data_IF_123759510253
#
_entry.id   IF_123759510253
#
_cell.length_a   1.000
_cell.length_b   1.000
_cell.length_c   1.000
_cell.angle_alpha   90.00
_cell.angle_beta   90.00
_cell.angle_gamma   90.00
#
_symmetry.space_group_name_H-M   'P 1'
#
loop_
_entity.id
_entity.type
_entity.pdbx_description
1 polymer ?
#
# COMPACT_ATOMS: atom_id res chain seq x y z
N UNK A 1 -52.49 11.68 46.42
CA UNK A 1 -51.39 12.57 46.73
C UNK A 1 -50.26 11.34 46.15
N UNK A 2 -49.45 11.43 45.41
CA UNK A 2 -48.03 10.82 45.35
C UNK A 2 -47.81 9.42 44.85
N UNK A 3 -47.17 8.59 44.27
CA UNK A 3 -46.29 9.19 43.39
C UNK A 3 -45.75 8.47 41.86
N UNK A 4 -46.29 8.78 40.85
CA UNK A 4 -45.61 8.01 39.70
C UNK A 4 -44.24 8.01 39.58
N UNK A 5 -43.52 7.19 39.84
CA UNK A 5 -42.04 7.22 39.40
C UNK A 5 -41.98 6.88 37.96
N UNK A 6 -41.43 8.04 37.26
CA UNK A 6 -40.94 7.76 36.04
C UNK A 6 -39.26 7.90 35.56
N UNK A 7 -39.17 6.42 35.36
CA UNK A 7 -37.60 5.74 35.60
C UNK A 7 -37.58 6.36 33.99
N UNK A 8 -36.69 7.34 33.49
CA UNK A 8 -35.76 7.38 31.96
C UNK A 8 -35.30 7.08 31.84
N UNK A 9 -35.28 5.77 31.13
CA UNK A 9 -33.95 5.16 30.70
C UNK A 9 -33.57 5.64 29.26
N UNK A 10 -32.03 6.36 29.64
CA UNK A 10 -31.52 6.98 28.93
C UNK A 10 -30.38 6.71 27.82
N UNK A 11 -30.73 5.58 27.22
CA UNK A 11 -30.25 4.57 25.98
C UNK A 11 -29.01 5.42 24.90
N UNK A 12 -27.94 5.89 25.83
CA UNK A 12 -27.43 6.53 25.54
C UNK A 12 -26.89 5.73 23.48
N UNK A 13 -26.36 6.04 22.58
CA UNK A 13 -26.02 5.70 21.42
C UNK A 13 -24.65 5.81 21.23
N UNK A 14 -23.94 4.96 21.58
CA UNK A 14 -22.47 5.16 21.10
C UNK A 14 -22.53 5.25 19.89
N UNK A 15 -22.52 6.42 19.31
CA UNK A 15 -21.95 6.07 18.19
C UNK A 15 -20.38 6.25 17.32
N UNK A 16 -20.12 4.94 17.46
CA UNK A 16 -18.78 4.39 17.45
C UNK A 16 -18.14 5.04 15.98
N UNK A 17 -17.95 5.95 15.63
CA UNK A 17 -17.27 6.75 14.86
C UNK A 17 -16.23 6.47 15.07
N UNK A 18 -15.89 5.24 13.86
CA UNK A 18 -14.95 4.87 13.70
C UNK A 18 -14.27 5.60 12.45
N UNK A 19 -12.94 6.22 13.24
CA UNK A 19 -12.55 7.34 12.37
C UNK A 19 -11.50 6.17 11.40
N UNK A 20 -12.28 6.38 10.24
CA UNK A 20 -11.40 5.66 8.95
C UNK A 20 -9.95 6.30 8.91
N UNK A 21 -9.02 5.69 9.13
CA UNK A 21 -7.78 6.22 8.97
C UNK A 21 -7.59 6.20 7.92
N UNK A 22 -7.49 7.16 6.53
CA UNK A 22 -6.70 6.71 5.07
C UNK A 22 -5.96 6.16 5.00
N UNK A 23 -5.81 4.83 5.05
CA UNK A 23 -5.01 3.95 4.67
C UNK A 23 -4.06 4.37 3.75
N UNK A 24 -2.68 4.68 3.85
CA UNK A 24 -1.73 5.38 3.55
C UNK A 24 -1.36 4.08 2.51
N UNK A 25 -1.54 4.33 1.39
CA UNK A 25 -1.63 3.29 0.30
C UNK A 25 -0.80 4.50 -1.16
N UNK A 26 -0.42 3.52 -1.86
CA UNK A 26 -0.05 3.88 -3.15
C UNK A 26 -0.27 3.45 -4.09
N UNK A 27 -0.84 3.91 -4.89
CA UNK A 27 -1.23 3.95 -6.50
C UNK A 27 0.00 3.81 -7.56
N UNK A 28 0.55 2.60 -8.56
CA UNK A 28 1.64 2.74 -9.07
C UNK A 28 1.40 2.03 -10.42
N UNK A 29 1.91 2.71 -11.32
CA UNK A 29 2.23 2.38 -12.46
C UNK A 29 3.10 1.78 -13.43
N UNK A 30 3.31 0.85 -14.36
CA UNK A 30 4.31 0.39 -15.26
C UNK A 30 3.86 0.28 -16.80
N UNK A 31 4.34 1.60 -17.76
CA UNK A 31 3.69 1.63 -18.94
C UNK A 31 2.19 2.84 -18.92
N UNK A 32 1.76 3.09 -20.12
CA UNK A 32 0.51 3.28 -20.25
C UNK A 32 -0.60 2.80 -20.76
N UNK A 33 -1.28 3.05 -20.36
CA UNK A 33 -3.15 2.23 -20.44
C UNK A 33 -3.44 0.58 -20.29
N UNK A 34 -2.42 -0.64 -20.79
CA UNK A 34 -2.33 -1.40 -20.71
C UNK A 34 -1.18 -1.93 -19.20
N UNK A 35 -0.71 -0.77 -18.36
CA UNK A 35 0.29 -0.68 -17.66
C UNK A 35 0.00 -2.29 -16.48
N UNK A 36 1.22 -2.12 -15.90
CA UNK A 36 0.71 -3.19 -15.05
C UNK A 36 0.94 -2.06 -13.32
N UNK A 37 -0.21 -2.34 -12.92
CA UNK A 37 -0.69 -1.51 -11.86
C UNK A 37 -0.81 -2.15 -10.19
N UNK A 38 0.07 -1.53 -9.30
CA UNK A 38 0.17 -1.88 -8.26
C UNK A 38 0.03 -0.95 -7.01
N UNK A 39 -1.04 -1.40 -6.08
CA UNK A 39 -1.90 -0.60 -4.84
C UNK A 39 -0.47 -1.10 -4.01
N UNK A 40 0.33 -0.70 -3.07
CA UNK A 40 1.16 -1.19 -2.13
C UNK A 40 0.90 -0.23 -0.52
N UNK A 41 0.74 -1.11 0.27
CA UNK A 41 0.05 -0.60 1.77
C UNK A 41 1.12 -1.06 2.22
N UNK A 42 1.71 0.12 3.43
CA UNK A 42 2.30 -0.29 4.73
C UNK A 42 1.28 -0.99 5.38
N UNK A 43 1.66 -1.42 6.93
CA UNK A 43 0.78 -2.23 7.72
C UNK A 43 1.50 -2.04 9.44
N UNK A 44 0.59 -1.90 10.00
CA UNK A 44 1.01 -1.47 11.10
C UNK A 44 1.70 -2.72 11.66
N UNK A 45 2.01 -3.06 11.89
CA UNK A 45 3.10 -4.46 12.11
C UNK A 45 4.75 -4.29 11.44
N UNK A 46 4.73 -2.64 10.54
CA UNK A 46 5.99 -3.10 10.03
C UNK A 46 6.43 -3.72 8.70
N UNK A 47 5.39 -4.71 8.15
CA UNK A 47 5.24 -5.40 7.24
C UNK A 47 4.28 -4.18 6.16
N UNK A 48 4.48 -4.91 4.48
CA UNK A 48 3.46 -4.42 3.74
C UNK A 48 2.72 -5.56 3.05
N UNK A 49 1.93 -4.75 2.15
CA UNK A 49 1.59 -5.76 0.90
C UNK A 49 1.18 -4.94 0.12
N UNK A 50 1.24 -5.64 -1.00
CA UNK A 50 0.90 -5.66 -2.48
C UNK A 50 -0.16 -6.23 -3.24
N UNK A 51 -0.90 -5.26 -4.26
CA UNK A 51 -2.19 -5.76 -4.47
C UNK A 51 -1.83 -5.45 -6.29
N UNK A 52 -1.71 -6.67 -7.04
CA UNK A 52 -2.05 -6.06 -8.78
C UNK A 52 -3.47 -5.59 -8.90
N UNK A 53 -3.41 -4.95 -9.87
CA UNK A 53 -5.13 -4.62 -10.31
C UNK A 53 -5.16 -6.00 -11.14
N UNK A 54 -6.73 -6.32 -11.01
CA UNK A 54 -6.75 -7.33 -11.75
C UNK A 54 -7.04 -8.81 -10.71
N UNK A 55 -6.00 -8.91 -10.00
CA UNK A 55 -5.60 -9.64 -9.46
C UNK A 55 -6.83 -9.70 -7.82
N UNK A 56 -7.84 -10.85 -7.17
CA UNK A 56 -8.29 -10.25 -5.89
C UNK A 56 -7.21 -10.35 -4.65
N UNK A 57 -6.43 -11.31 -4.65
CA UNK A 57 -5.54 -11.28 -3.37
C UNK A 57 -4.43 -10.67 -3.43
N UNK A 58 -4.00 -10.16 -2.03
CA UNK A 58 -2.55 -9.21 -1.63
C UNK A 58 -1.82 -10.41 -1.39
N UNK A 59 -0.53 -9.97 -1.73
CA UNK A 59 0.61 -10.68 -1.43
C UNK A 59 1.25 -9.99 -0.25
N UNK A 60 1.65 -10.33 1.14
CA UNK A 60 2.40 -10.26 2.02
C UNK A 60 3.87 -9.55 1.59
N UNK A 61 4.81 -8.69 1.43
CA UNK A 61 6.09 -8.42 1.70
C UNK A 61 6.46 -8.25 2.91
N UNK A 62 8.30 -8.53 3.30
CA UNK A 62 8.93 -8.10 4.26
C UNK A 62 9.45 -7.34 3.80
N UNK A 63 9.61 -6.04 4.87
CA UNK A 63 11.63 -5.75 4.79
C UNK A 63 12.14 -6.34 4.78
N UNK A 64 13.98 -6.32 4.55
CA UNK A 64 14.69 -7.13 4.58
C UNK A 64 15.65 -6.25 4.58
N UNK A 65 16.12 -5.16 4.43
CA UNK A 65 16.77 -3.67 4.27
C UNK A 65 16.37 -2.58 4.25
N UNK A 66 17.28 -1.86 5.07
CA UNK A 66 16.81 -0.45 4.33
C UNK A 66 18.17 0.24 5.11
N UNK A 67 18.43 1.36 4.11
CA UNK A 67 19.70 2.32 3.96
C UNK A 67 18.82 3.34 4.23
N UNK A 68 19.09 4.59 5.21
CA UNK A 68 18.55 6.21 5.81
C UNK A 68 19.63 6.75 4.81
N UNK A 69 19.68 8.08 3.88
CA UNK A 69 20.38 8.72 3.46
C UNK A 69 19.97 10.25 4.20
N UNK A 70 20.87 11.26 4.99
CA UNK A 70 20.50 12.79 4.74
C UNK A 70 20.54 13.10 3.33
N UNK A 71 20.18 13.68 2.50
CA UNK A 71 20.01 14.12 1.82
C UNK A 71 20.48 15.88 2.66
N UNK A 72 20.23 16.42 2.84
CA UNK A 72 19.44 17.91 3.72
C UNK A 72 19.21 17.65 5.05
N UNK A 73 19.82 18.79 5.96
CA UNK A 73 19.37 18.17 7.59
C UNK A 73 17.45 19.07 7.78
N UNK A 74 17.20 19.97 6.64
CA UNK A 74 15.87 20.76 7.07
C UNK A 74 14.78 19.80 5.94
N UNK A 75 15.09 18.61 5.38
CA UNK A 75 14.03 17.60 5.02
C UNK A 75 14.10 16.37 5.30
N UNK A 76 12.61 15.64 5.10
CA UNK A 76 12.73 14.45 5.29
C UNK A 76 13.76 13.75 5.42
N UNK A 77 14.28 12.93 5.71
CA UNK A 77 15.23 11.36 5.32
C UNK A 77 14.27 10.74 4.18
N UNK A 78 15.69 10.30 3.19
CA UNK A 78 15.49 9.60 2.63
C UNK A 78 15.66 8.31 3.15
N UNK A 79 14.87 7.07 2.36
CA UNK A 79 14.76 5.77 2.82
C UNK A 79 14.52 4.36 1.82
N UNK A 80 16.05 4.09 1.54
CA UNK A 80 16.44 3.32 0.34
C UNK A 80 15.90 1.79 0.86
N UNK A 81 15.23 0.80 0.43
CA UNK A 81 15.00 -0.22 1.25
C UNK A 81 14.16 -1.37 0.10
N UNK A 82 14.57 -2.71 1.17
CA UNK A 82 14.23 -3.87 0.64
C UNK A 82 12.95 -4.90 0.94
N UNK A 83 12.50 -5.43 0.10
CA UNK A 83 11.31 -5.92 0.88
C UNK A 83 11.26 -7.46 -0.79
N UNK A 84 10.70 -8.55 0.35
CA UNK A 84 10.72 -9.90 -0.48
C UNK A 84 9.22 -9.83 -0.52
N UNK A 85 9.27 -10.21 -1.59
CA UNK A 85 7.90 -10.88 -1.76
C UNK A 85 8.08 -12.42 -1.83
N UNK A 86 7.31 -13.16 -1.31
CA UNK A 86 7.22 -14.46 -1.18
C UNK A 86 6.04 -15.53 -1.06
N UNK A 87 6.06 -16.27 -2.78
CA UNK A 87 4.97 -17.13 -2.49
C UNK A 87 5.17 -18.56 -1.80
N UNK A 88 4.43 -19.27 -1.11
CA UNK A 88 4.22 -20.81 -0.42
C UNK A 88 5.62 -20.35 -0.26
N UNK A 89 6.03 -19.42 0.83
CA UNK A 89 7.33 -19.40 1.73
C UNK A 89 8.58 -19.70 0.58
N UNK A 90 8.74 -19.49 -0.97
CA UNK A 90 9.42 -19.31 -1.57
C UNK A 90 9.98 -17.88 -2.28
N UNK A 91 10.94 -16.88 -2.81
CA UNK A 91 11.32 -16.42 -2.72
C UNK A 91 10.53 -15.60 -4.56
N UNK A 92 9.97 -15.12 -4.70
CA UNK A 92 9.03 -14.77 -5.91
C UNK A 92 9.81 -14.12 -6.77
N UNK A 93 10.91 -12.61 -5.80
CA UNK A 93 11.03 -11.44 -6.02
C UNK A 93 11.32 -10.20 -5.02
N UNK A 94 12.34 -9.49 -5.40
CA UNK A 94 12.40 -8.33 -4.60
C UNK A 94 11.80 -6.72 -4.99
N UNK A 95 11.17 -5.89 -4.20
CA UNK A 95 10.49 -4.45 -4.42
C UNK A 95 11.97 -3.70 -3.37
N UNK A 96 12.47 -3.36 -4.66
CA UNK A 96 13.74 -1.90 -4.49
C UNK A 96 12.50 -0.79 -4.07
N UNK A 97 12.81 0.00 -3.33
CA UNK A 97 11.82 1.08 -2.52
C UNK A 97 12.46 2.49 -1.98
N UNK A 98 12.55 3.33 -2.90
CA UNK A 98 13.12 4.66 -2.04
C UNK A 98 11.84 5.82 -1.78
N UNK A 99 11.68 6.35 -0.53
CA UNK A 99 11.17 7.11 -0.02
C UNK A 99 11.18 8.29 0.15
N UNK A 100 10.84 9.47 0.46
CA UNK A 100 11.39 10.82 1.35
C UNK A 100 9.68 11.47 1.75
N UNK A 101 9.54 11.20 2.94
CA UNK A 101 8.61 11.68 3.74
C UNK A 101 6.97 10.92 2.80
N UNK A 102 6.40 11.74 2.31
CA UNK A 102 5.29 11.47 2.01
C UNK A 102 5.64 10.32 0.69
N UNK A 103 6.61 10.61 -0.58
CA UNK A 103 6.67 10.49 -1.41
C UNK A 103 7.45 9.11 -1.76
N UNK A 104 7.19 8.62 -3.43
CA UNK A 104 7.66 7.66 -3.59
C UNK A 104 8.59 8.02 -4.63
N UNK A 105 10.03 7.61 -4.43
CA UNK A 105 10.91 8.31 -5.25
C UNK A 105 10.94 7.69 -6.10
N UNK A 106 11.14 6.15 -6.23
CA UNK A 106 11.11 4.82 -7.25
C UNK A 106 10.92 3.86 -6.53
N UNK A 107 10.17 3.26 -7.35
CA UNK A 107 9.78 1.64 -7.05
C UNK A 107 10.34 0.40 -8.17
N UNK A 108 10.85 -0.53 -7.89
CA UNK A 108 11.06 -1.36 -9.21
C UNK A 108 10.91 -2.92 -8.20
N UNK A 109 10.31 -3.82 -9.39
CA UNK A 109 10.47 -5.11 -8.99
C UNK A 109 11.67 -6.01 -9.70
N UNK A 110 12.21 -6.72 -8.67
CA UNK A 110 13.25 -7.54 -9.28
C UNK A 110 12.85 -8.80 -9.22
N UNK A 111 12.67 -9.55 -10.09
CA UNK A 111 12.14 -11.33 -10.08
C UNK A 111 13.43 -11.91 -10.20
N UNK A 112 13.01 -12.51 -9.05
CA UNK A 112 14.10 -13.92 -8.40
C UNK A 112 14.23 -15.06 -9.65
N UNK A 113 13.42 -15.61 -10.53
CA UNK A 113 14.25 -15.99 -11.33
C UNK A 113 15.14 -15.71 -12.50
N UNK A 114 14.73 -14.42 -13.05
CA UNK A 114 15.65 -14.45 -14.07
C UNK A 114 16.38 -13.03 -13.76
N UNK A 115 16.14 -12.38 -12.79
CA UNK A 115 16.69 -10.96 -12.17
C UNK A 115 15.85 -9.82 -13.25
N UNK A 116 15.06 -9.81 -13.84
CA UNK A 116 14.45 -8.94 -14.77
C UNK A 116 13.89 -8.30 -13.80
N UNK A 117 14.01 -6.65 -14.10
CA UNK A 117 13.42 -5.75 -13.20
C UNK A 117 12.05 -4.94 -14.18
N UNK A 118 11.77 -4.20 -13.03
CA UNK A 118 10.19 -3.65 -13.42
C UNK A 118 10.50 -2.12 -12.67
N UNK A 119 10.46 -1.37 -13.18
CA UNK A 119 9.87 0.14 -12.88
C UNK A 119 8.85 0.32 -12.58
N UNK A 120 8.25 1.02 -11.54
CA UNK A 120 6.91 1.83 -11.54
C UNK A 120 6.94 2.51 -11.20
N UNK A 121 5.94 3.45 -11.40
CA UNK A 121 5.97 5.18 -11.09
C UNK A 121 4.18 5.58 -10.28
N UNK A 122 4.63 6.75 -9.58
CA UNK A 122 3.54 6.81 -8.58
C UNK A 122 2.17 7.13 -9.80
N UNK A 123 1.33 6.89 -9.45
CA UNK A 123 -0.06 7.21 -10.16
C UNK A 123 -0.83 7.74 -9.31
N UNK A 124 -0.88 9.34 -8.35
CA UNK A 124 -1.58 9.93 -8.11
C UNK A 124 -2.71 10.43 -8.39
N UNK A 125 -3.15 9.90 -9.86
CA UNK A 125 -4.60 10.26 -10.48
C UNK A 125 -5.22 9.08 -9.99
N UNK A 126 -4.84 7.89 -9.44
CA UNK A 126 -5.69 6.50 -9.50
C UNK A 126 -5.82 6.69 -7.77
N UNK A 127 -5.21 7.31 -6.87
CA UNK A 127 -5.73 6.92 -5.26
C UNK A 127 -7.27 7.40 -5.42
N UNK A 128 -7.42 7.13 -4.05
CA UNK A 128 -8.69 7.21 -3.71
C UNK A 128 -8.75 6.90 -2.87
N UNK A 129 -9.71 6.91 -1.44
CA UNK A 129 -9.74 6.92 -0.07
C UNK A 129 -9.85 5.23 -0.15
N UNK A 130 -10.73 4.56 -0.74
CA UNK A 130 -11.10 2.98 -0.76
C UNK A 130 -9.96 1.58 -1.38
N UNK A 131 -9.10 3.02 -2.11
CA UNK A 131 -7.52 2.20 -2.59
C UNK A 131 -7.18 2.60 -4.03
N UNK A 132 -6.73 2.07 -4.98
CA UNK A 132 -6.78 2.28 -6.85
C UNK A 132 -7.49 2.17 -7.29
N UNK A 133 -7.64 3.73 -7.93
CA UNK A 133 -9.03 3.30 -9.54
C UNK A 133 -8.40 3.99 -10.80
N UNK A 134 -7.84 2.94 -11.53
CA UNK A 134 -6.55 2.85 -12.87
C UNK A 134 -8.08 3.09 -13.66
N UNK A 135 -8.21 4.39 -14.38
CA UNK A 135 -8.82 4.60 -15.68
C UNK A 135 -8.73 3.67 -16.52
N UNK A 136 -9.26 2.61 -16.85
CA UNK A 136 -9.29 1.63 -18.41
C UNK A 136 -9.10 -0.31 -17.72
N UNK A 137 -10.46 -0.77 -17.66
CA UNK A 137 -10.37 -1.67 -17.33
C UNK A 137 -9.29 -2.97 -17.61
N UNK A 138 -8.62 -3.41 -16.38
CA UNK A 138 -8.15 -4.50 -16.29
C UNK A 138 -7.62 -5.46 -17.36
N UNK A 139 -6.64 -5.47 -17.63
CA UNK A 139 -6.18 -6.94 -17.81
C UNK A 139 -4.26 -7.23 -18.11
N UNK A 140 -4.22 -7.02 -16.93
CA UNK A 140 -2.94 -7.88 -16.47
C UNK A 140 -2.59 -9.08 -17.47
N UNK A 141 -2.05 -9.09 -18.12
CA UNK A 141 -2.06 -10.29 -18.70
C UNK A 141 -0.46 -10.46 -18.13
N UNK A 142 -0.27 -11.46 -17.13
CA UNK A 142 0.67 -12.34 -16.46
C UNK A 142 1.02 -13.20 -17.54
N UNK A 143 2.21 -12.50 -17.88
CA UNK A 143 3.29 -13.32 -18.72
C UNK A 143 4.14 -14.16 -17.91
N UNK A 144 3.56 -15.49 -18.42
CA UNK A 144 4.34 -16.81 -18.01
C UNK A 144 5.74 -16.93 -18.30
#
# INVERSE_FOLDING_TARGET
MIRRVLVLVLIGLLADTAAASAQDHRCLTRGRNDGIHLLWRWLDNGSADVQYAGQRGRLQVQQVSQETTVLDEDRPYQFDSVWEERIDGRLNGRYHLSTQGALVLDLSYERARDGRRTTFHDDSEAWQEDGCHWPGGVAARVVD
#
